data_IF_273373713607
#
_entry.id   IF_273373713607
#
_cell.length_a   1.000
_cell.length_b   1.000
_cell.length_c   1.000
_cell.angle_alpha   90.00
_cell.angle_beta   90.00
_cell.angle_gamma   90.00
#
_symmetry.space_group_name_H-M   'P 1'
#
loop_
_entity.id
_entity.type
_entity.pdbx_description
1 polymer ?
#
# COMPACT_ATOMS: atom_id res chain seq x y z
N UNK A 1 13.27 14.20 -17.65
CA UNK A 1 13.12 13.68 -18.94
C UNK A 1 13.67 12.19 -18.72
N UNK A 2 13.33 10.75 -18.72
CA UNK A 2 13.68 9.94 -18.79
C UNK A 2 14.53 9.64 -19.92
N UNK A 3 15.83 8.59 -19.11
CA UNK A 3 16.90 8.13 -19.64
C UNK A 3 16.62 6.69 -19.96
N UNK A 4 16.83 6.61 -21.45
CA UNK A 4 16.72 4.97 -21.67
C UNK A 4 17.70 4.27 -21.39
N UNK A 5 17.18 3.16 -21.27
CA UNK A 5 17.97 1.78 -20.11
C UNK A 5 17.89 0.53 -20.75
N UNK A 6 18.71 -0.14 -20.71
CA UNK A 6 18.63 -1.83 -21.01
C UNK A 6 17.73 -2.40 -20.29
N UNK A 7 16.58 -3.36 -20.67
CA UNK A 7 16.38 -4.13 -19.90
C UNK A 7 17.15 -5.18 -18.83
N UNK A 8 17.84 -5.78 -20.12
CA UNK A 8 18.63 -7.21 -19.56
C UNK A 8 20.03 -6.63 -18.60
N UNK A 9 20.09 -5.69 -17.97
CA UNK A 9 21.41 -5.13 -17.43
C UNK A 9 21.10 -3.99 -16.51
N UNK A 10 19.73 -3.17 -16.66
CA UNK A 10 19.64 -1.90 -15.79
C UNK A 10 20.31 -0.42 -16.57
N UNK A 11 21.26 -0.81 -17.70
CA UNK A 11 22.33 -0.09 -17.75
C UNK A 11 21.50 1.58 -18.48
N UNK A 12 21.77 2.64 -17.87
CA UNK A 12 20.79 3.83 -18.60
C UNK A 12 22.06 4.19 -19.41
N UNK A 13 21.49 4.39 -20.52
CA UNK A 13 22.76 5.35 -21.30
C UNK A 13 21.70 6.97 -21.70
N UNK A 14 23.09 7.93 -21.97
CA UNK A 14 22.81 9.28 -22.60
C UNK A 14 21.64 9.38 -24.00
N UNK A 15 21.61 9.98 -24.34
CA UNK A 15 20.59 10.13 -25.54
C UNK A 15 20.95 9.51 -26.83
N UNK A 16 22.30 9.91 -26.78
CA UNK A 16 23.41 9.76 -27.87
C UNK A 16 23.93 8.23 -28.34
N UNK A 17 23.50 7.56 -27.19
CA UNK A 17 23.83 6.38 -27.35
C UNK A 17 22.50 5.49 -27.16
N UNK A 18 21.63 5.63 -27.73
CA UNK A 18 20.41 5.23 -28.52
C UNK A 18 20.37 4.81 -29.89
N UNK A 19 21.56 5.71 -30.48
CA UNK A 19 21.69 4.76 -31.94
C UNK A 19 21.40 3.36 -32.29
N UNK A 20 21.02 3.10 -33.01
CA UNK A 20 21.01 1.39 -33.47
C UNK A 20 22.72 0.74 -33.47
N UNK A 21 23.39 1.45 -34.07
CA UNK A 21 24.70 1.23 -34.15
C UNK A 21 25.40 0.74 -32.66
N UNK A 22 24.79 1.46 -31.92
CA UNK A 22 25.88 1.96 -30.51
C UNK A 22 24.60 1.03 -29.61
N UNK A 23 23.97 0.55 -30.24
CA UNK A 23 22.77 -0.31 -29.57
C UNK A 23 23.10 -2.06 -29.53
N UNK A 24 23.45 -1.97 -30.81
CA UNK A 24 23.67 -3.28 -31.35
C UNK A 24 24.84 -3.10 -30.48
N UNK A 25 26.11 -2.64 -30.58
CA UNK A 25 27.67 -2.66 -30.27
C UNK A 25 27.23 -3.77 -28.56
N UNK A 26 26.49 -2.29 -27.60
CA UNK A 26 25.91 -2.90 -26.49
C UNK A 26 25.85 -4.26 -26.14
N UNK A 27 24.81 -4.53 -27.32
CA UNK A 27 24.27 -6.22 -27.08
C UNK A 27 25.10 -6.97 -27.48
N UNK A 28 26.22 -6.82 -28.24
CA UNK A 28 27.17 -7.56 -29.11
C UNK A 28 28.35 -8.01 -27.55
N UNK A 29 28.81 -6.91 -27.07
CA UNK A 29 29.45 -6.50 -26.02
C UNK A 29 29.44 -7.43 -24.67
N UNK A 30 28.67 -7.22 -24.05
CA UNK A 30 27.82 -7.06 -22.80
C UNK A 30 26.77 -7.77 -22.78
N UNK A 31 26.00 -8.27 -23.90
CA UNK A 31 24.99 -9.72 -24.00
C UNK A 31 25.11 -10.53 -24.97
N UNK A 32 26.41 -11.34 -25.40
CA UNK A 32 26.52 -12.27 -26.22
C UNK A 32 25.98 -13.12 -26.70
N UNK A 33 25.25 -13.75 -25.42
CA UNK A 33 24.47 -15.09 -25.36
C UNK A 33 23.20 -14.45 -26.13
N UNK A 34 22.73 -13.47 -26.02
CA UNK A 34 21.35 -12.75 -26.48
C UNK A 34 21.45 -12.21 -27.42
N UNK A 35 22.05 -12.15 -28.54
CA UNK A 35 22.57 -11.57 -29.89
C UNK A 35 21.46 -12.37 -30.48
N UNK A 36 21.10 -13.64 -30.84
CA UNK A 36 20.56 -13.99 -31.84
C UNK A 36 19.21 -14.55 -31.43
N UNK A 37 18.59 -13.66 -30.16
CA UNK A 37 17.15 -13.79 -29.65
C UNK A 37 15.82 -13.54 -30.61
N UNK A 38 15.02 -14.16 -30.70
CA UNK A 38 14.21 -13.70 -31.72
C UNK A 38 13.19 -12.54 -31.00
N UNK A 39 12.51 -11.59 -31.50
CA UNK A 39 12.22 -10.44 -31.02
C UNK A 39 10.96 -10.53 -29.72
N UNK A 40 10.54 -11.83 -30.39
CA UNK A 40 9.44 -12.38 -29.03
C UNK A 40 10.27 -12.12 -27.01
N UNK A 41 11.51 -12.38 -27.70
CA UNK A 41 12.39 -12.50 -26.17
C UNK A 41 12.50 -11.09 -25.75
N UNK A 42 12.89 -10.08 -26.41
CA UNK A 42 12.99 -9.04 -26.20
C UNK A 42 11.28 -8.11 -25.60
N UNK A 43 10.54 -8.58 -26.48
CA UNK A 43 9.09 -7.78 -26.23
C UNK A 43 8.64 -8.61 -24.76
N UNK A 44 8.83 -9.81 -24.41
CA UNK A 44 8.61 -11.02 -23.29
C UNK A 44 9.47 -10.05 -21.68
N UNK A 45 10.47 -9.79 -22.29
CA UNK A 45 11.12 -8.43 -21.09
C UNK A 45 10.99 -7.14 -21.05
N UNK A 46 10.00 -6.33 -21.92
CA UNK A 46 9.61 -5.13 -21.84
C UNK A 46 8.08 -5.21 -21.71
N UNK A 47 7.72 -6.44 -21.47
CA UNK A 47 6.11 -6.55 -20.92
C UNK A 47 6.30 -6.99 -19.45
N UNK A 48 7.28 -7.34 -19.37
CA UNK A 48 7.67 -7.78 -17.49
C UNK A 48 8.05 -7.11 -16.66
N UNK A 49 8.97 -5.86 -17.60
CA UNK A 49 9.19 -4.58 -16.95
C UNK A 49 7.66 -3.67 -17.09
N UNK A 50 6.95 -3.43 -17.80
CA UNK A 50 5.88 -2.27 -17.74
C UNK A 50 4.60 -3.10 -16.72
N UNK A 51 4.69 -4.62 -16.24
CA UNK A 51 3.96 -5.33 -15.42
C UNK A 51 4.52 -5.54 -14.46
N UNK A 52 5.73 -4.77 -13.94
CA UNK A 52 6.01 -5.38 -12.44
C UNK A 52 5.90 -3.99 -12.23
N UNK A 53 5.09 -3.94 -10.86
CA UNK A 53 4.39 -3.06 -9.68
C UNK A 53 5.60 -1.91 -9.71
N UNK A 54 5.24 -1.10 -10.67
CA UNK A 54 6.21 0.19 -9.74
C UNK A 54 6.20 0.31 -7.78
N UNK A 55 7.44 1.20 -7.38
CA UNK A 55 7.07 1.37 -5.69
C UNK A 55 5.99 1.84 -5.76
N UNK A 56 5.40 2.61 -5.94
CA UNK A 56 4.25 4.06 -6.10
C UNK A 56 2.65 2.96 -6.12
N UNK A 57 2.72 1.84 -6.96
CA UNK A 57 2.47 0.67 -7.77
C UNK A 57 1.64 -0.16 -6.50
N UNK A 58 3.06 -0.59 -5.35
CA UNK A 58 2.92 -1.29 -4.41
C UNK A 58 2.47 -0.67 -3.43
N UNK A 59 2.87 0.78 -2.94
CA UNK A 59 1.81 1.31 -1.94
C UNK A 59 0.48 1.83 -2.44
N UNK A 60 -0.20 1.96 -3.60
CA UNK A 60 -0.87 2.50 -4.19
C UNK A 60 -2.42 0.91 -3.79
N UNK A 61 -1.73 -0.04 -3.72
CA UNK A 61 -3.14 -0.73 -3.67
C UNK A 61 -3.30 -1.52 -2.21
N UNK A 62 -2.12 -0.95 -1.65
CA UNK A 62 -2.17 -0.77 0.22
C UNK A 62 -2.99 0.59 0.66
N UNK A 63 -3.58 1.10 -0.15
CA UNK A 63 -3.56 2.52 0.60
C UNK A 63 -4.66 2.79 0.15
N UNK A 64 -6.12 2.40 -0.60
CA UNK A 64 -7.80 2.30 -0.47
C UNK A 64 -7.91 1.52 0.55
N UNK A 65 -8.06 0.17 0.56
CA UNK A 65 -8.24 -0.31 1.15
C UNK A 65 -7.71 -0.13 3.12
N UNK A 66 -6.71 0.67 3.49
CA UNK A 66 -6.23 0.64 4.36
C UNK A 66 -7.53 1.99 5.25
N UNK A 67 -7.37 3.02 4.33
CA UNK A 67 -8.22 4.22 5.05
C UNK A 67 -9.71 3.80 5.26
N UNK A 68 -10.40 2.95 4.88
CA UNK A 68 -11.64 3.19 4.99
C UNK A 68 -11.42 2.64 6.86
N UNK A 69 -11.11 1.59 6.74
CA UNK A 69 -10.82 1.01 7.75
C UNK A 69 -10.21 1.86 9.63
N UNK A 70 -9.17 2.64 8.98
CA UNK A 70 -8.59 3.42 9.73
C UNK A 70 -9.44 4.87 10.01
N UNK A 71 -10.48 4.92 9.16
CA UNK A 71 -11.40 6.40 9.56
C UNK A 71 -12.70 5.63 10.32
N UNK A 72 -12.84 4.57 10.40
CA UNK A 72 -13.92 4.07 11.04
C UNK A 72 -13.04 3.45 12.73
N UNK A 73 -12.33 3.26 12.37
CA UNK A 73 -11.47 3.15 13.95
C UNK A 73 -11.47 4.18 14.24
N UNK A 74 -10.70 5.87 14.05
CA UNK A 74 -10.61 7.04 14.58
C UNK A 74 -12.17 7.50 15.28
N UNK A 75 -13.48 7.18 14.48
CA UNK A 75 -14.38 7.41 14.42
C UNK A 75 -15.03 6.29 16.08
N UNK A 76 -14.77 5.46 15.78
CA UNK A 76 -15.26 4.55 16.93
C UNK A 76 -14.73 4.66 18.70
N UNK A 77 -12.60 5.09 18.49
CA UNK A 77 -12.43 5.37 18.99
C UNK A 77 -12.89 6.84 19.85
N UNK A 78 -12.89 8.00 18.96
CA UNK A 78 -13.91 9.24 19.65
C UNK A 78 -15.38 8.88 20.14
N UNK A 79 -15.92 8.18 19.67
CA UNK A 79 -17.15 7.64 20.37
C UNK A 79 -17.17 7.10 21.87
N UNK A 80 -15.68 6.14 21.87
CA UNK A 80 -16.23 5.40 22.90
C UNK A 80 -15.38 6.65 24.31
N UNK A 81 -14.38 7.56 23.60
CA UNK A 81 -14.15 8.85 24.46
C UNK A 81 -14.79 10.04 24.90
N UNK A 82 -15.63 10.05 23.95
CA UNK A 82 -17.14 10.92 24.03
C UNK A 82 -18.35 10.46 25.24
N UNK A 83 -18.12 8.76 24.93
CA UNK A 83 -19.00 8.05 25.87
C UNK A 83 -18.61 8.10 27.44
N UNK A 84 -17.11 8.20 27.78
CA UNK A 84 -16.73 8.51 28.75
C UNK A 84 -16.29 6.65 29.41
N UNK A 85 -16.38 5.48 28.30
CA UNK A 85 -16.23 4.43 28.54
C UNK A 85 -14.47 4.16 28.27
N UNK A 86 -14.54 2.47 28.66
CA UNK A 86 -13.15 2.34 28.75
C UNK A 86 -12.61 1.92 27.75
N UNK A 87 -11.24 2.26 26.95
CA UNK A 87 -10.55 1.91 26.00
C UNK A 87 -10.86 0.27 25.25
N UNK A 88 -11.42 -0.48 26.78
CA UNK A 88 -11.39 -2.02 26.46
C UNK A 88 -12.46 -2.18 25.65
N UNK A 89 -13.41 -2.00 25.52
CA UNK A 89 -15.04 -2.01 25.03
C UNK A 89 -14.65 -2.44 23.67
N UNK A 90 -13.43 -1.90 22.72
CA UNK A 90 -13.35 -1.74 21.23
C UNK A 90 -13.23 -3.64 21.04
N UNK A 91 -12.22 -4.07 22.00
CA UNK A 91 -11.94 -5.26 22.15
C UNK A 91 -13.42 -6.16 22.64
N UNK A 92 -13.59 -5.82 23.53
CA UNK A 92 -14.52 -6.64 24.64
C UNK A 92 -15.68 -6.97 24.22
N UNK A 93 -16.35 -5.63 23.69
CA UNK A 93 -17.28 -5.57 22.83
C UNK A 93 -18.02 -5.48 21.43
N UNK A 94 -17.54 -4.01 21.13
CA UNK A 94 -17.43 -3.74 19.78
C UNK A 94 -16.99 -4.55 18.66
N UNK A 95 -15.75 -5.42 18.83
CA UNK A 95 -15.40 -6.40 17.76
C UNK A 95 -16.18 -7.25 18.06
N UNK A 96 -16.50 -8.32 18.73
CA UNK A 96 -17.84 -9.23 18.87
C UNK A 96 -18.73 -8.67 17.93
N UNK A 97 -19.72 -7.45 18.28
CA UNK A 97 -20.96 -7.03 17.85
C UNK A 97 -20.73 -7.45 16.40
N UNK A 98 -19.54 -6.24 15.92
CA UNK A 98 -19.54 -6.42 14.15
C UNK A 98 -19.47 -7.58 13.85
N UNK A 99 -18.67 -8.58 14.40
CA UNK A 99 -18.53 -9.81 13.94
C UNK A 99 -19.77 -10.29 13.59
N UNK A 100 -21.00 -10.50 15.20
CA UNK A 100 -22.31 -10.50 14.80
C UNK A 100 -22.91 -10.46 13.35
N UNK A 101 -22.97 -9.39 13.17
CA UNK A 101 -24.18 -8.30 12.56
C UNK A 101 -23.43 -8.97 11.01
N UNK A 102 -22.03 -8.92 10.74
CA UNK A 102 -21.36 -9.69 9.60
C UNK A 102 -21.58 -11.15 9.06
N UNK A 103 -21.76 -11.81 10.32
CA UNK A 103 -22.23 -13.30 9.88
C UNK A 103 -23.28 -14.02 9.73
N UNK A 104 -24.59 -12.64 10.74
CA UNK A 104 -26.14 -12.96 10.49
C UNK A 104 -26.64 -12.41 9.82
N UNK A 105 -26.21 -11.09 9.24
CA UNK A 105 -27.24 -9.70 8.40
C UNK A 105 -26.61 -9.59 7.03
N UNK A 106 -25.38 -10.51 6.64
CA UNK A 106 -24.92 -9.96 5.56
C UNK A 106 -24.09 -11.40 5.31
N UNK A 107 -24.40 -12.45 5.82
CA UNK A 107 -24.63 -14.13 5.40
C UNK A 107 -23.07 -13.99 4.75
N UNK A 108 -21.62 -13.39 5.96
CA UNK A 108 -20.52 -12.83 5.15
C UNK A 108 -19.56 -13.71 5.88
N UNK A 109 -19.15 -14.76 5.09
CA UNK A 109 -18.31 -16.08 6.36
C UNK A 109 -16.80 -15.64 6.60
N UNK A 110 -16.61 -14.35 5.79
CA UNK A 110 -15.31 -13.93 5.56
C UNK A 110 -15.23 -12.79 6.57
N UNK A 111 -15.97 -12.34 7.62
CA UNK A 111 -16.24 -11.31 8.92
C UNK A 111 -14.49 -11.23 9.14
N UNK A 112 -13.57 -12.09 9.65
CA UNK A 112 -12.24 -11.94 9.71
C UNK A 112 -11.64 -11.35 9.48
N UNK A 113 -12.03 -11.25 7.72
CA UNK A 113 -10.88 -10.39 6.83
C UNK A 113 -10.85 -8.51 7.00
N UNK A 114 -12.83 -8.32 6.91
CA UNK A 114 -13.25 -7.13 7.62
C UNK A 114 -13.30 -6.61 8.68
N UNK A 115 -12.88 -7.40 9.70
CA UNK A 115 -12.76 -6.85 11.11
C UNK A 115 -11.19 -6.40 11.59
N UNK A 116 -9.94 -7.53 10.91
CA UNK A 116 -9.08 -6.99 10.67
C UNK A 116 -8.32 -5.65 10.21
N UNK A 117 -9.61 -4.97 9.29
CA UNK A 117 -9.12 -4.04 8.55
C UNK A 117 -9.12 -3.05 9.61
N UNK A 118 -9.90 -2.95 10.96
CA UNK A 118 -10.43 -2.01 11.90
C UNK A 118 -9.91 -2.18 12.74
N UNK A 119 -8.54 -1.70 12.68
CA UNK A 119 -7.47 -1.71 14.11
C UNK A 119 -8.57 -1.03 15.48
N UNK A 120 -8.69 -1.94 16.34
CA UNK A 120 -9.68 -1.28 17.52
C UNK A 120 -8.78 -2.37 18.46
N UNK A 121 -8.07 -2.65 18.97
CA UNK A 121 -7.10 -3.40 19.66
C UNK A 121 -6.71 -2.08 21.25
N UNK A 122 -7.23 -2.80 22.45
CA UNK A 122 -6.84 -1.91 23.63
C UNK A 122 -6.02 -0.68 23.68
N UNK A 123 -4.98 -0.65 23.16
CA UNK A 123 -3.93 -0.01 22.95
C UNK A 123 -3.94 0.71 21.74
N UNK A 124 -4.40 0.61 20.52
CA UNK A 124 -4.89 1.24 19.10
C UNK A 124 -6.14 2.53 19.78
N UNK A 125 -7.14 1.78 20.27
CA UNK A 125 -8.51 2.56 20.80
C UNK A 125 -7.66 3.54 21.66
N UNK A 126 -6.69 3.69 23.07
CA UNK A 126 -5.95 4.40 23.80
C UNK A 126 -4.86 5.60 22.98
N UNK A 127 -4.49 4.60 22.43
CA UNK A 127 -3.12 5.77 21.75
C UNK A 127 -4.17 7.29 20.72
N UNK A 128 -5.31 6.82 19.83
CA UNK A 128 -5.78 7.34 19.36
C UNK A 128 -6.76 8.47 19.87
N UNK A 129 -7.08 8.09 21.13
CA UNK A 129 -7.63 9.01 22.32
C UNK A 129 -6.88 10.19 22.83
N UNK A 130 -5.32 9.18 22.82
CA UNK A 130 -4.28 10.64 23.45
C UNK A 130 -3.95 11.11 22.22
N UNK A 131 -3.54 11.07 20.94
CA UNK A 131 -3.45 11.20 19.89
C UNK A 131 -4.66 12.63 19.52
N UNK A 132 -5.62 12.85 19.73
CA UNK A 132 -6.46 13.12 19.53
C UNK A 132 -7.25 13.87 20.76
N UNK A 133 -6.44 13.95 22.08
CA UNK A 133 -6.57 14.90 23.32
C UNK A 133 -5.54 16.04 22.73
N UNK A 134 -4.28 15.46 22.91
CA UNK A 134 -3.06 15.96 22.07
C UNK A 134 -3.06 17.25 21.10
N UNK A 135 -3.86 16.47 19.53
CA UNK A 135 -4.57 17.81 18.83
C UNK A 135 -4.87 18.83 19.39
N UNK A 136 -5.75 18.23 20.40
CA UNK A 136 -6.94 19.75 20.91
C UNK A 136 -6.13 20.58 21.61
N UNK A 137 -4.74 20.13 22.67
CA UNK A 137 -4.22 21.05 23.27
C UNK A 137 -3.24 21.61 22.77
N UNK A 138 -2.82 21.19 21.37
CA UNK A 138 -1.57 21.75 20.68
C UNK A 138 -2.46 22.96 20.05
N UNK A 139 -3.78 22.74 20.06
CA UNK A 139 -4.66 23.86 18.95
C UNK A 139 -5.16 24.74 20.24
N UNK A 140 -5.23 24.77 21.20
CA UNK A 140 -4.98 25.80 22.47
C UNK A 140 -3.90 26.44 22.77
N UNK A 141 -2.60 26.20 22.61
CA UNK A 141 -1.05 26.72 22.94
C UNK A 141 -0.80 27.21 21.95
N UNK A 142 -1.28 26.82 20.48
CA UNK A 142 -1.01 28.43 19.49
C UNK A 142 -1.71 29.37 19.07
N UNK A 143 -2.67 29.53 20.15
CA UNK A 143 -3.11 31.13 20.18
C UNK A 143 -2.74 32.14 21.16
#
# INVERSE_FOLDING_TARGET
MQLPMCLLCNKVFSNEAMKPSRLQEHLQKVHPDKQNKYLSFFTNIRNKFLKAPSVSGLFASSSKQCDDGLIASYNISKLIAKSGKAHTIGEELILPAVKEIIETDLHHSASHSVIKKVPLSNDTVRRRIDDMAEDVEISYVNF
#
